data_IF_715549428647
#
_entry.id   IF_715549428647
#
_cell.length_a   1.000
_cell.length_b   1.000
_cell.length_c   1.000
_cell.angle_alpha   90.00
_cell.angle_beta   90.00
_cell.angle_gamma   90.00
#
_symmetry.space_group_name_H-M   'P 1'
#
loop_
_entity.id
_entity.type
_entity.pdbx_description
1 polymer ?
#
# COMPACT_ATOMS: atom_id res chain seq x y z
N UNK A 1 9.41 -10.45 15.44
CA UNK A 1 9.47 -9.46 16.94
C UNK A 1 8.41 -8.72 16.94
N UNK A 2 7.82 -7.97 17.89
CA UNK A 2 6.74 -7.80 18.20
C UNK A 2 7.16 -6.37 18.58
N UNK A 3 6.18 -5.30 18.56
CA UNK A 3 6.38 -4.11 19.24
C UNK A 3 6.57 -3.85 21.17
N UNK A 4 6.11 -4.99 21.23
CA UNK A 4 5.87 -5.08 23.09
C UNK A 4 7.45 -5.14 23.19
N UNK A 5 8.23 -5.91 22.65
CA UNK A 5 9.67 -6.46 22.49
C UNK A 5 10.86 -5.14 22.42
N UNK A 6 10.24 -4.27 21.24
CA UNK A 6 11.05 -3.11 21.49
C UNK A 6 10.54 -1.94 22.05
N UNK A 7 9.68 -1.97 22.71
CA UNK A 7 9.65 -1.10 23.76
C UNK A 7 10.17 -1.27 25.08
N UNK A 8 10.49 -2.87 25.52
CA UNK A 8 11.31 -3.43 26.39
C UNK A 8 12.52 -2.93 26.44
N UNK A 9 13.21 -3.67 24.86
CA UNK A 9 14.05 -2.96 24.69
C UNK A 9 14.49 -1.58 24.91
N UNK A 10 13.89 -0.55 24.26
CA UNK A 10 13.78 1.01 24.08
C UNK A 10 13.64 1.38 25.48
N UNK A 11 13.06 0.48 26.78
CA UNK A 11 12.64 1.16 28.10
C UNK A 11 11.27 2.57 28.21
N UNK A 12 10.62 1.87 27.16
CA UNK A 12 9.92 3.15 27.17
C UNK A 12 8.29 2.52 26.53
N UNK A 13 7.23 3.21 26.81
CA UNK A 13 6.21 2.03 26.54
C UNK A 13 5.53 2.31 25.34
N UNK A 14 5.00 1.21 24.70
CA UNK A 14 4.48 0.46 23.30
C UNK A 14 3.62 1.83 22.89
N UNK A 15 2.72 2.51 23.35
CA UNK A 15 2.56 4.27 22.69
C UNK A 15 3.59 5.10 22.10
N UNK A 16 4.65 5.19 23.18
CA UNK A 16 5.44 5.95 22.47
C UNK A 16 6.50 5.56 21.32
N UNK A 17 6.90 3.85 21.25
CA UNK A 17 7.20 3.38 20.10
C UNK A 17 6.57 3.67 18.69
N UNK A 18 5.21 3.22 19.18
CA UNK A 18 4.23 3.63 18.06
C UNK A 18 4.42 5.30 17.23
N UNK A 19 4.35 6.34 18.64
CA UNK A 19 4.27 7.57 17.92
C UNK A 19 6.09 8.21 17.33
N UNK A 20 6.85 6.95 17.77
CA UNK A 20 7.96 7.55 16.88
C UNK A 20 8.07 6.70 15.62
N UNK A 21 7.18 5.80 15.31
CA UNK A 21 7.20 5.23 13.92
C UNK A 21 6.24 6.03 13.10
N UNK A 22 5.42 6.82 13.82
CA UNK A 22 4.50 7.34 13.35
C UNK A 22 4.77 8.98 13.01
N UNK A 23 6.28 8.97 13.14
CA UNK A 23 6.32 10.45 12.78
C UNK A 23 5.96 11.54 13.70
N UNK A 24 5.41 11.34 15.13
CA UNK A 24 4.76 12.34 15.44
C UNK A 24 5.99 12.92 16.10
N UNK A 25 5.72 14.82 16.01
CA UNK A 25 6.55 15.62 16.56
C UNK A 25 6.66 16.05 18.35
N UNK A 26 5.85 15.84 19.10
CA UNK A 26 5.78 15.74 20.60
C UNK A 26 6.82 14.77 20.95
N UNK A 27 7.34 13.84 19.62
CA UNK A 27 8.30 12.68 20.87
C UNK A 27 9.29 14.02 20.97
N UNK A 28 10.10 13.60 22.06
CA UNK A 28 11.75 14.36 21.95
C UNK A 28 12.50 13.35 21.29
N UNK A 29 13.61 14.31 21.30
CA UNK A 29 14.82 13.34 20.20
C UNK A 29 15.79 12.85 20.66
N UNK A 30 15.85 12.48 21.94
CA UNK A 30 16.59 11.75 22.71
C UNK A 30 15.53 10.32 22.88
N UNK A 31 14.29 10.75 23.34
CA UNK A 31 13.78 9.36 23.08
C UNK A 31 13.65 8.87 21.69
N UNK A 32 13.71 9.36 20.55
CA UNK A 32 13.69 9.01 19.16
C UNK A 32 14.57 8.34 18.89
N UNK A 33 15.66 8.66 19.18
CA UNK A 33 16.91 7.74 19.24
C UNK A 33 17.01 6.88 19.59
N UNK A 34 16.73 6.55 20.68
CA UNK A 34 16.70 5.39 21.60
C UNK A 34 15.95 4.25 20.93
N UNK A 35 14.69 4.65 20.56
CA UNK A 35 13.63 4.02 20.17
C UNK A 35 13.95 3.65 18.79
N UNK A 36 14.73 4.44 18.13
CA UNK A 36 15.61 3.86 16.92
C UNK A 36 16.37 2.91 16.32
N UNK A 37 17.26 3.04 17.81
CA UNK A 37 18.40 2.22 17.99
C UNK A 37 17.30 0.64 18.06
N UNK A 38 16.49 0.72 19.15
CA UNK A 38 15.94 -0.42 19.43
C UNK A 38 15.34 -1.21 18.71
N UNK A 39 14.96 -0.28 17.68
CA UNK A 39 14.20 -0.99 15.96
C UNK A 39 15.38 -1.92 15.85
N UNK A 40 16.25 -0.66 15.48
CA UNK A 40 17.15 -1.68 14.87
C UNK A 40 18.20 -3.04 15.31
N UNK A 41 18.15 -2.66 16.79
CA UNK A 41 18.41 -4.36 17.44
C UNK A 41 17.60 -5.13 17.30
N UNK A 42 16.52 -4.88 17.11
CA UNK A 42 15.40 -6.04 17.37
C UNK A 42 15.40 -6.36 15.86
N UNK A 43 16.11 -5.92 14.92
CA UNK A 43 15.43 -6.46 13.13
C UNK A 43 14.05 -6.06 13.55
N UNK A 44 13.29 -5.28 13.78
CA UNK A 44 11.43 -4.91 13.55
C UNK A 44 11.44 -4.46 12.85
N UNK A 45 10.61 -4.94 12.08
CA UNK A 45 10.01 -4.51 10.30
C UNK A 45 8.54 -4.25 11.53
N UNK A 46 7.64 -2.98 10.84
CA UNK A 46 6.57 -2.49 11.18
C UNK A 46 5.51 -3.07 10.29
N UNK A 47 4.34 -3.72 11.00
CA UNK A 47 3.36 -4.43 9.83
C UNK A 47 2.73 -3.61 9.32
N UNK A 48 3.06 -3.52 8.22
CA UNK A 48 1.81 -2.66 6.92
C UNK A 48 0.67 -2.92 6.90
N UNK A 49 0.36 -4.37 7.18
CA UNK A 49 -1.18 -4.94 7.23
C UNK A 49 -2.43 -4.29 8.58
N UNK A 50 -1.20 -4.37 9.16
CA UNK A 50 -1.66 -3.53 10.95
C UNK A 50 -1.87 -2.37 10.97
N UNK A 51 -0.59 -1.61 9.81
CA UNK A 51 -0.86 -0.41 10.08
C UNK A 51 -1.61 0.35 9.01
N UNK A 52 -2.03 -0.41 8.34
CA UNK A 52 -2.87 -0.24 7.17
C UNK A 52 -4.59 -0.15 7.72
N UNK A 53 -5.06 -1.11 8.10
CA UNK A 53 -5.90 -1.41 9.13
C UNK A 53 -6.55 -0.31 10.45
N UNK A 54 -5.16 0.08 10.90
CA UNK A 54 -5.13 1.50 11.86
C UNK A 54 -5.19 2.88 11.53
N UNK A 55 -4.94 3.07 10.02
CA UNK A 55 -5.12 4.25 8.85
C UNK A 55 -6.23 4.11 8.46
N UNK A 56 -7.04 3.28 7.86
CA UNK A 56 -7.74 2.78 7.01
C UNK A 56 -7.94 3.05 5.82
N UNK A 57 -6.44 2.92 5.45
CA UNK A 57 -5.64 2.87 3.52
C UNK A 57 -4.52 1.73 3.43
N UNK A 58 -4.70 1.50 2.63
CA UNK A 58 -3.16 0.45 2.19
C UNK A 58 -1.66 1.17 1.78
N UNK A 59 -2.63 2.53 1.17
CA UNK A 59 -1.25 3.40 0.33
C UNK A 59 -1.54 2.44 -1.13
N UNK A 60 -2.37 1.66 -1.70
CA UNK A 60 -2.02 0.98 -2.93
C UNK A 60 -3.30 0.89 -3.66
N UNK A 61 -2.81 1.12 -4.90
CA UNK A 61 -3.82 1.15 -6.55
C UNK A 61 -3.68 -0.16 -6.66
N UNK A 62 -4.81 -0.51 -7.46
CA UNK A 62 -4.52 -0.90 -8.75
C UNK A 62 -4.97 -0.80 -10.46
N UNK A 63 -3.90 -0.73 -11.02
CA UNK A 63 -4.03 -0.54 -12.31
C UNK A 63 -3.72 -1.84 -13.20
N UNK A 64 -5.32 -1.45 -14.16
CA UNK A 64 -5.59 -2.76 -14.62
C UNK A 64 -5.65 -2.22 -16.40
N UNK A 65 -4.36 -3.27 -17.15
CA UNK A 65 -4.63 -2.76 -18.25
C UNK A 65 -4.94 -4.24 -19.52
N UNK A 66 -5.07 -3.69 -20.40
CA UNK A 66 -5.96 -5.05 -21.99
C UNK A 66 -4.61 -5.92 -22.10
N UNK A 67 -2.92 -4.96 -22.40
CA UNK A 67 -2.17 -5.72 -22.96
C UNK A 67 -0.82 -4.53 -22.38
N UNK A 68 0.09 -5.42 -21.92
CA UNK A 68 1.29 -5.15 -21.24
C UNK A 68 2.16 -5.21 -22.97
N UNK A 69 1.74 -5.73 -24.06
CA UNK A 69 2.51 -5.65 -25.13
C UNK A 69 2.29 -5.05 -25.80
N UNK A 70 1.16 -4.04 -25.91
CA UNK A 70 0.84 -3.08 -26.62
C UNK A 70 2.04 -1.48 -26.25
N UNK A 71 2.75 -1.19 -26.88
CA UNK A 71 3.46 0.18 -26.74
C UNK A 71 2.46 1.19 -25.76
N UNK A 72 1.36 1.36 -26.40
CA UNK A 72 0.95 2.47 -25.13
C UNK A 72 1.00 2.40 -23.73
N UNK A 73 0.39 1.31 -23.27
CA UNK A 73 0.17 0.89 -21.71
C UNK A 73 1.58 1.03 -21.06
N UNK A 74 2.67 0.67 -21.40
CA UNK A 74 3.98 0.25 -20.74
C UNK A 74 4.19 2.23 -20.51
N UNK A 75 3.69 2.85 -20.94
CA UNK A 75 4.29 4.50 -21.11
C UNK A 75 3.24 4.89 -20.40
N UNK A 76 1.82 4.82 -20.30
CA UNK A 76 0.79 4.89 -19.56
C UNK A 76 1.27 4.44 -17.84
N UNK A 77 1.09 3.28 -17.59
CA UNK A 77 1.66 2.38 -16.50
C UNK A 77 2.85 3.07 -15.58
N UNK A 78 4.20 3.45 -16.72
CA UNK A 78 5.37 4.73 -16.42
C UNK A 78 4.89 5.58 -15.27
N UNK A 79 3.76 6.50 -15.91
CA UNK A 79 3.39 7.64 -15.92
C UNK A 79 2.43 7.52 -14.53
N UNK A 80 1.19 6.71 -14.38
CA UNK A 80 0.93 6.43 -13.09
C UNK A 80 1.85 6.01 -12.22
N UNK A 81 3.03 4.76 -12.12
CA UNK A 81 3.72 4.36 -11.00
C UNK A 81 4.70 6.07 -10.66
N UNK A 82 5.00 6.64 -11.64
CA UNK A 82 5.74 7.66 -11.63
C UNK A 82 4.81 8.70 -10.38
N UNK A 83 3.63 9.00 -10.88
CA UNK A 83 2.91 9.71 -9.82
C UNK A 83 2.90 9.36 -8.36
N UNK A 84 2.14 7.86 -8.21
CA UNK A 84 1.66 7.04 -7.28
C UNK A 84 3.17 7.23 -6.18
N UNK A 85 4.49 6.70 -7.01
CA UNK A 85 5.66 6.73 -5.78
C UNK A 85 6.08 8.53 -4.99
N UNK A 86 5.48 9.24 -5.89
CA UNK A 86 5.95 11.17 -5.46
C UNK A 86 4.66 11.08 -3.81
N UNK A 87 3.41 10.73 -4.21
CA UNK A 87 2.65 10.44 -3.26
C UNK A 87 3.08 9.15 -2.48
N UNK A 88 3.67 8.65 -2.12
CA UNK A 88 3.81 7.37 -1.05
C UNK A 88 3.02 6.25 -1.61
N UNK A 89 2.48 5.93 -2.82
CA UNK A 89 1.79 4.82 -3.17
C UNK A 89 2.37 3.55 -3.82
N UNK A 90 2.08 2.50 -3.65
CA UNK A 90 2.03 1.41 -4.69
C UNK A 90 1.20 1.04 -5.89
N UNK A 91 1.39 0.78 -7.02
CA UNK A 91 0.62 0.21 -7.76
C UNK A 91 0.40 -0.82 -8.14
N UNK A 92 -0.30 -1.84 -8.20
CA UNK A 92 -0.31 -3.16 -9.02
C UNK A 92 -0.50 -3.22 -10.19
N UNK A 93 -0.13 -3.97 -10.95
CA UNK A 93 -0.45 -3.94 -12.45
C UNK A 93 -0.55 -5.24 -12.42
N UNK A 94 -2.23 -5.54 -13.09
CA UNK A 94 -2.88 -5.94 -13.59
C UNK A 94 -3.12 -6.70 -15.06
N UNK A 95 -2.74 -7.35 -16.11
CA UNK A 95 -2.58 -7.35 -17.29
C UNK A 95 -3.82 -8.61 -17.17
N UNK A 96 -5.00 -7.94 -18.25
CA UNK A 96 -6.28 -8.84 -18.60
C UNK A 96 -6.70 -9.45 -19.22
N UNK A 97 -5.26 -9.19 -20.72
CA UNK A 97 -5.52 -10.01 -21.69
C UNK A 97 -6.84 -9.85 -22.84
N UNK A 98 -7.49 -8.49 -22.41
CA UNK A 98 -8.24 -7.95 -23.09
C UNK A 98 -9.96 -8.95 -23.00
N UNK A 99 -9.69 -9.65 -21.82
CA UNK A 99 -10.81 -11.14 -21.05
C UNK A 99 -11.62 -10.10 -20.14
N UNK A 100 -12.79 -10.02 -20.60
CA UNK A 100 -13.76 -9.41 -19.22
C UNK A 100 -14.02 -10.62 -18.11
N UNK A 101 -13.90 -11.84 -18.18
CA UNK A 101 -13.74 -12.64 -16.89
C UNK A 101 -12.48 -12.79 -16.32
N UNK A 102 -11.07 -12.48 -16.65
CA UNK A 102 -9.79 -12.14 -16.28
C UNK A 102 -10.49 -10.90 -15.41
N UNK A 103 -10.43 -9.61 -16.02
CA UNK A 103 -10.82 -8.30 -15.21
C UNK A 103 -11.21 -8.50 -14.41
N UNK A 104 -12.74 -9.11 -14.31
CA UNK A 104 -13.92 -9.07 -13.35
C UNK A 104 -13.55 -10.14 -11.66
N UNK A 105 -12.33 -10.89 -12.62
CA UNK A 105 -11.71 -12.26 -11.13
C UNK A 105 -10.45 -11.04 -10.65
N UNK A 106 -9.56 -10.10 -11.32
CA UNK A 106 -8.87 -8.92 -10.69
C UNK A 106 -9.25 -8.20 -9.71
N UNK A 107 -10.28 -7.69 -10.44
CA UNK A 107 -11.39 -6.69 -9.27
C UNK A 107 -11.78 -7.45 -8.22
N UNK A 108 -12.13 -8.80 -8.36
CA UNK A 108 -12.74 -9.05 -6.81
C UNK A 108 -11.51 -9.57 -6.30
N UNK A 109 -10.46 -9.96 -6.34
CA UNK A 109 -9.12 -10.69 -5.69
C UNK A 109 -8.65 -9.22 -5.15
N UNK A 110 -8.88 -8.03 -5.51
CA UNK A 110 -7.84 -6.90 -5.16
C UNK A 110 -8.80 -6.19 -3.91
N UNK A 111 -10.06 -5.56 -4.24
CA UNK A 111 -11.22 -5.68 -3.28
C UNK A 111 -11.14 -6.77 -2.27
N UNK A 112 -10.39 -7.48 -2.48
CA UNK A 112 -10.19 -8.64 -0.75
C UNK A 112 -8.94 -7.89 -0.69
N UNK A 113 -8.27 -7.86 -1.16
CA UNK A 113 -6.65 -7.19 -0.74
C UNK A 113 -6.25 -5.71 -0.06
N UNK A 114 -7.67 -5.17 0.09
CA UNK A 114 -7.97 -3.59 0.49
C UNK A 114 -6.51 -2.76 0.06
N UNK A 115 -7.19 -2.53 -1.30
CA UNK A 115 -6.98 -1.67 -2.42
C UNK A 115 -7.65 -0.20 -2.14
N UNK A 116 -6.85 0.52 -2.02
CA UNK A 116 -7.50 2.40 -1.95
C UNK A 116 -8.17 2.65 -2.95
N UNK A 117 -7.98 2.13 -4.22
CA UNK A 117 -8.44 2.34 -5.83
C UNK A 117 -8.14 1.46 -7.00
N UNK A 118 -8.55 2.09 -7.72
CA UNK A 118 -8.26 1.23 -9.64
C UNK A 118 -8.37 2.61 -10.42
N UNK A 119 -7.71 2.11 -11.19
CA UNK A 119 -7.50 2.57 -12.11
C UNK A 119 -7.75 1.47 -13.83
N UNK A 120 -8.71 1.72 -14.63
CA UNK A 120 -9.42 0.36 -14.82
C UNK A 120 -9.23 0.90 -16.62
N UNK A 121 -8.23 0.50 -17.89
CA UNK A 121 -8.14 0.71 -18.78
C UNK A 121 -8.80 -0.57 -19.36
N UNK A 122 -10.34 -0.52 -19.69
CA UNK A 122 -11.45 -1.40 -20.10
C UNK A 122 -11.27 -0.97 -21.61
N UNK A 123 -11.10 -2.05 -22.74
CA UNK A 123 -11.82 -2.20 -23.73
C UNK A 123 -13.99 -1.86 -23.66
N UNK A 124 -14.60 -2.19 -22.58
CA UNK A 124 -15.91 -2.61 -22.00
C UNK A 124 -16.22 -1.10 -20.84
N UNK A 125 -16.07 -0.02 -21.08
CA UNK A 125 -16.82 0.93 -19.91
C UNK A 125 -17.87 0.60 -18.99
N UNK A 126 -19.10 0.14 -20.17
CA UNK A 126 -20.30 -0.40 -19.23
C UNK A 126 -20.56 -2.11 -19.08
N UNK A 127 -19.33 -2.51 -18.87
CA UNK A 127 -19.61 -3.77 -17.99
C UNK A 127 -19.82 -3.87 -16.77
N UNK A 128 -20.37 -4.78 -16.34
CA UNK A 128 -21.66 -4.67 -14.87
C UNK A 128 -20.49 -4.60 -13.41
N UNK A 129 -18.90 -5.17 -13.89
CA UNK A 129 -18.20 -5.45 -12.64
C UNK A 129 -17.80 -4.10 -12.45
N UNK A 130 -17.13 -3.57 -14.02
CA UNK A 130 -16.70 -2.00 -13.78
C UNK A 130 -17.54 -0.96 -13.10
N UNK A 131 -19.31 -1.18 -13.19
CA UNK A 131 -20.11 -0.22 -12.78
C UNK A 131 -20.36 -0.02 -11.20
N UNK A 132 -20.00 -1.28 -10.77
CA UNK A 132 -20.11 -1.73 -9.20
C UNK A 132 -18.60 -1.16 -8.28
N UNK A 133 -17.58 -0.56 -9.01
CA UNK A 133 -16.58 0.14 -8.44
C UNK A 133 -16.34 1.52 -8.22
N UNK A 134 -18.47 2.18 -8.70
CA UNK A 134 -18.52 3.27 -8.15
C UNK A 134 -19.53 3.99 -7.00
#
# INVERSE_FOLDING_TARGET
MNLKQVAAVAGVSVSTVSRVLNGKSYVNEETRKIVTEAIRKTNYQPNALAQSLKMGRSNTICLMIPSIENLMFPKLTRGVEDEARKNGMTVFLCNTDEDAAIEKSYLETMKQRWIDGFIVCSLSSDAPHIRSLR
#
